data_IF_635023066786
#
_entry.id   IF_635023066786
#
_cell.length_a   1.000
_cell.length_b   1.000
_cell.length_c   1.000
_cell.angle_alpha   90.00
_cell.angle_beta   90.00
_cell.angle_gamma   90.00
#
_symmetry.space_group_name_H-M   'P 1'
#
loop_
_entity.id
_entity.type
_entity.pdbx_description
1 polymer ?
2 non-polymer ?
3 non-polymer ?
4 water ?
#
# COMPACT_ATOMS: atom_id res chain seq x y z
N UNK A 3 -12.56 12.58 -7.38
CA UNK A 3 -11.89 11.28 -7.35
C UNK A 3 -12.70 10.34 -6.45
N UNK A 4 -12.79 9.08 -6.86
CA UNK A 4 -13.54 8.08 -6.11
C UNK A 4 -12.58 7.27 -5.25
N UNK A 5 -12.99 7.00 -4.02
CA UNK A 5 -12.15 6.27 -3.08
C UNK A 5 -13.01 5.25 -2.34
N UNK A 6 -12.36 4.16 -1.94
CA UNK A 6 -12.95 3.13 -1.09
C UNK A 6 -12.09 2.96 0.14
N UNK A 7 -12.74 2.79 1.29
CA UNK A 7 -12.03 2.46 2.51
C UNK A 7 -11.79 0.94 2.59
N UNK A 8 -10.60 0.55 3.03
CA UNK A 8 -10.27 -0.88 3.09
C UNK A 8 -9.10 -1.13 4.03
N UNK A 9 -8.94 -2.40 4.39
CA UNK A 9 -7.71 -2.89 5.00
C UNK A 9 -7.05 -3.88 4.04
N UNK A 10 -5.79 -4.18 4.32
CA UNK A 10 -5.01 -5.11 3.52
C UNK A 10 -4.42 -6.17 4.44
N UNK A 11 -4.33 -7.40 3.93
CA UNK A 11 -3.59 -8.47 4.59
C UNK A 11 -2.68 -9.14 3.58
N UNK A 12 -1.46 -9.48 4.00
CA UNK A 12 -0.60 -10.18 3.04
C UNK A 12 -1.05 -11.63 2.91
N UNK A 13 -0.41 -12.37 2.01
CA UNK A 13 -0.97 -13.69 1.71
C UNK A 13 -0.66 -14.70 2.80
N UNK A 14 0.25 -14.37 3.73
CA UNK A 14 0.41 -15.15 4.95
C UNK A 14 -0.60 -14.74 6.01
N UNK A 15 -1.47 -13.78 5.67
CA UNK A 15 -2.59 -13.30 6.48
C UNK A 15 -2.13 -12.43 7.65
N UNK A 16 -1.01 -11.75 7.48
CA UNK A 16 -0.58 -10.73 8.42
C UNK A 16 -1.28 -9.41 8.11
N UNK A 17 -1.70 -8.72 9.16
CA UNK A 17 -2.34 -7.41 9.12
C UNK A 17 -1.28 -6.33 9.19
N UNK A 18 -1.69 -5.11 8.85
CA UNK A 18 -0.77 -3.98 8.78
C UNK A 18 -1.11 -2.98 9.87
N UNK A 19 -0.10 -2.50 10.61
CA UNK A 19 -0.30 -1.53 11.69
C UNK A 19 0.77 -0.43 11.58
N UNK A 20 0.54 0.67 12.31
CA UNK A 20 1.52 1.74 12.37
C UNK A 20 2.75 1.33 13.16
N UNK A 21 3.92 1.79 12.71
CA UNK A 21 5.20 1.60 13.41
C UNK A 21 5.86 2.97 13.47
N UNK A 22 5.41 3.80 14.40
CA UNK A 22 5.83 5.18 14.43
C UNK A 22 5.04 5.99 13.42
N UNK A 23 5.44 7.25 13.21
CA UNK A 23 4.63 8.13 12.34
C UNK A 23 4.69 7.79 10.86
N UNK A 24 5.83 7.32 10.35
CA UNK A 24 6.03 7.22 8.91
C UNK A 24 6.48 5.82 8.46
N UNK A 25 6.03 4.79 9.16
CA UNK A 25 6.28 3.43 8.74
C UNK A 25 5.12 2.54 9.15
N UNK A 26 4.87 1.51 8.33
CA UNK A 26 3.93 0.44 8.62
C UNK A 26 4.71 -0.83 8.95
N UNK A 27 4.10 -1.72 9.73
CA UNK A 27 4.68 -3.05 9.95
C UNK A 27 3.58 -4.09 9.86
N UNK A 28 3.98 -5.34 9.64
CA UNK A 28 3.06 -6.43 9.36
C UNK A 28 3.19 -7.48 10.45
N UNK A 29 2.05 -7.88 11.03
CA UNK A 29 2.05 -8.87 12.09
C UNK A 29 0.74 -9.65 12.10
N UNK A 30 0.83 -10.87 12.62
CA UNK A 30 -0.37 -11.67 12.79
C UNK A 30 -1.22 -11.08 13.90
N UNK A 31 -2.49 -10.86 13.59
CA UNK A 31 -3.40 -10.11 14.43
C UNK A 31 -4.74 -10.81 14.43
N UNK A 32 -5.40 -10.84 15.59
CA UNK A 32 -6.74 -11.40 15.69
C UNK A 32 -7.36 -10.90 16.98
N UNK A 33 -8.69 -10.83 17.01
CA UNK A 33 -9.39 -10.45 18.22
C UNK A 33 -9.34 -8.96 18.53
N UNK A 34 -9.22 -8.64 19.82
CA UNK A 34 -9.30 -7.24 20.27
C UNK A 34 -8.30 -6.36 19.53
N UNK A 35 -7.08 -6.85 19.33
CA UNK A 35 -6.06 -6.03 18.69
C UNK A 35 -6.38 -5.71 17.23
N UNK A 36 -7.42 -6.31 16.64
CA UNK A 36 -7.75 -6.06 15.24
C UNK A 36 -7.91 -4.57 14.96
N UNK A 37 -8.44 -3.82 15.93
CA UNK A 37 -8.71 -2.41 15.70
C UNK A 37 -7.44 -1.59 15.50
N UNK A 38 -6.25 -2.12 15.80
CA UNK A 38 -5.05 -1.33 15.57
C UNK A 38 -4.60 -1.39 14.11
N UNK A 39 -5.28 -2.15 13.26
CA UNK A 39 -4.84 -2.23 11.88
C UNK A 39 -5.14 -0.94 11.13
N UNK A 40 -4.28 -0.63 10.17
CA UNK A 40 -4.40 0.61 9.42
C UNK A 40 -5.56 0.49 8.43
N UNK A 41 -6.42 1.50 8.40
CA UNK A 41 -7.45 1.61 7.38
C UNK A 41 -6.97 2.56 6.28
N UNK A 42 -6.97 2.07 5.05
CA UNK A 42 -6.59 2.85 3.89
C UNK A 42 -7.83 3.46 3.23
N UNK A 43 -7.63 4.60 2.59
CA UNK A 43 -8.55 5.08 1.58
C UNK A 43 -7.86 4.86 0.24
N UNK A 44 -8.39 3.93 -0.54
CA UNK A 44 -7.83 3.58 -1.85
C UNK A 44 -8.52 4.43 -2.90
N UNK A 45 -7.76 5.31 -3.53
CA UNK A 45 -8.31 6.21 -4.54
C UNK A 45 -7.95 5.70 -5.92
N UNK A 46 -8.89 5.84 -6.85
CA UNK A 46 -8.71 5.35 -8.21
C UNK A 46 -8.28 6.53 -9.08
N UNK A 47 -7.02 6.52 -9.48
CA UNK A 47 -6.35 7.71 -9.97
C UNK A 47 -6.07 7.58 -11.46
N UNK A 48 -5.57 8.67 -12.04
CA UNK A 48 -5.16 8.68 -13.44
C UNK A 48 -3.94 7.81 -13.69
N UNK A 49 -3.92 7.16 -14.84
CA UNK A 49 -2.77 6.37 -15.26
C UNK A 49 -3.20 5.26 -16.18
N UNK A 50 -2.19 4.55 -16.71
CA UNK A 50 -2.43 3.49 -17.69
C UNK A 50 -3.11 2.30 -17.04
N UNK A 51 -4.17 1.78 -17.68
CA UNK A 51 -5.04 0.82 -17.03
C UNK A 51 -5.40 -0.31 -17.98
N UNK A 52 -5.67 -1.49 -17.41
CA UNK A 52 -6.21 -2.63 -18.15
C UNK A 52 -7.18 -3.37 -17.24
N UNK A 53 -7.72 -4.49 -17.74
CA UNK A 53 -8.67 -5.28 -16.97
C UNK A 53 -8.09 -5.63 -15.61
N UNK A 54 -6.82 -6.01 -15.58
CA UNK A 54 -6.19 -6.55 -14.39
C UNK A 54 -5.23 -5.58 -13.70
N UNK A 55 -4.93 -4.42 -14.31
CA UNK A 55 -4.00 -3.43 -13.77
C UNK A 55 -4.73 -2.10 -13.59
N UNK A 56 -4.92 -1.69 -12.34
CA UNK A 56 -5.73 -0.53 -11.98
C UNK A 56 -4.84 0.43 -11.19
N UNK A 57 -4.62 1.67 -11.65
CA UNK A 57 -3.78 2.59 -10.87
C UNK A 57 -4.53 3.16 -9.67
N UNK A 58 -3.89 3.12 -8.50
CA UNK A 58 -4.51 3.57 -7.26
C UNK A 58 -3.49 4.36 -6.45
N UNK A 59 -4.01 5.16 -5.53
CA UNK A 59 -3.21 5.72 -4.45
C UNK A 59 -3.72 5.13 -3.15
N UNK A 60 -2.80 4.98 -2.20
CA UNK A 60 -3.09 4.41 -0.89
C UNK A 60 -2.82 5.48 0.15
N UNK A 61 -3.85 6.23 0.52
CA UNK A 61 -3.78 7.10 1.68
C UNK A 61 -4.27 6.42 2.94
N UNK A 62 -3.82 6.95 4.07
CA UNK A 62 -4.31 6.51 5.37
C UNK A 62 -5.62 7.23 5.67
N UNK A 63 -6.65 6.46 6.03
CA UNK A 63 -7.98 7.03 6.21
C UNK A 63 -7.98 8.21 7.16
N UNK A 64 -8.48 9.35 6.68
CA UNK A 64 -8.58 10.61 7.44
C UNK A 64 -7.25 11.07 8.04
N UNK A 65 -6.15 10.74 7.36
CA UNK A 65 -4.87 11.38 7.61
C UNK A 65 -4.35 11.93 6.29
N UNK A 66 -3.60 13.03 6.36
CA UNK A 66 -2.96 13.56 5.16
C UNK A 66 -1.63 12.86 4.91
N UNK A 67 -1.70 11.51 4.80
CA UNK A 67 -0.53 10.67 4.56
C UNK A 67 -0.83 9.65 3.46
N UNK A 68 0.14 9.49 2.56
CA UNK A 68 0.05 8.57 1.42
C UNK A 68 1.30 7.71 1.36
N UNK A 69 1.13 6.44 1.02
CA UNK A 69 2.29 5.65 0.65
C UNK A 69 2.91 6.26 -0.60
N UNK A 70 4.24 6.35 -0.60
CA UNK A 70 4.99 7.07 -1.63
C UNK A 70 6.21 6.23 -1.98
N UNK A 71 6.59 6.22 -3.26
CA UNK A 71 7.80 5.52 -3.70
C UNK A 71 8.83 6.55 -4.16
N UNK A 72 9.98 6.59 -3.50
CA UNK A 72 11.04 7.53 -3.85
C UNK A 72 12.38 6.82 -3.71
N UNK A 73 13.39 7.37 -4.38
CA UNK A 73 14.75 6.90 -4.20
C UNK A 73 15.28 7.43 -2.88
N UNK A 74 15.82 6.53 -2.06
CA UNK A 74 16.41 6.88 -0.77
C UNK A 74 17.73 6.14 -0.66
N UNK A 75 18.81 6.89 -0.47
CA UNK A 75 20.15 6.32 -0.55
C UNK A 75 20.29 5.49 -1.83
N UNK A 76 19.78 6.05 -2.93
CA UNK A 76 19.87 5.51 -4.29
C UNK A 76 19.06 4.23 -4.49
N UNK A 77 18.15 3.88 -3.58
CA UNK A 77 17.33 2.69 -3.78
C UNK A 77 15.85 3.06 -3.77
N UNK A 78 15.02 2.42 -4.61
CA UNK A 78 13.57 2.65 -4.50
C UNK A 78 13.08 2.21 -3.13
N UNK A 79 12.30 3.08 -2.48
CA UNK A 79 11.97 2.93 -1.08
C UNK A 79 10.51 3.33 -0.86
N UNK A 80 9.83 2.61 0.01
CA UNK A 80 8.47 2.94 0.41
C UNK A 80 8.52 3.90 1.59
N UNK A 81 7.78 5.00 1.52
CA UNK A 81 7.69 5.91 2.66
C UNK A 81 6.24 6.37 2.82
N UNK A 82 5.93 6.88 4.01
CA UNK A 82 4.66 7.56 4.25
C UNK A 82 4.92 9.05 4.14
N UNK A 83 4.25 9.71 3.20
CA UNK A 83 4.54 11.10 2.86
C UNK A 83 3.34 11.98 3.19
N UNK A 84 3.58 13.10 3.85
CA UNK A 84 2.52 14.06 4.18
C UNK A 84 2.20 14.94 2.98
N UNK A 85 0.94 15.38 2.90
CA UNK A 85 0.48 16.26 1.83
C UNK A 85 -0.39 17.36 2.43
N UNK A 86 -0.62 18.38 1.64
CA UNK A 86 -1.58 19.43 2.00
C UNK A 86 -2.99 18.86 2.02
N UNK A 87 -3.67 18.86 3.16
CA UNK A 87 -4.97 18.17 3.24
C UNK A 87 -6.06 18.84 2.42
N UNK A 88 -5.86 20.08 1.98
CA UNK A 88 -6.88 20.74 1.17
C UNK A 88 -6.82 20.31 -0.29
N UNK A 89 -5.74 19.66 -0.71
CA UNK A 89 -5.55 19.33 -2.11
C UNK A 89 -5.63 17.84 -2.42
N UNK A 90 -5.91 16.99 -1.42
CA UNK A 90 -5.87 15.54 -1.57
C UNK A 90 -7.09 14.91 -0.92
N UNK A 91 -7.55 13.75 -1.44
CA UNK A 91 -7.00 13.07 -2.61
C UNK A 91 -7.37 13.81 -3.89
N UNK A 92 -6.68 13.53 -4.98
CA UNK A 92 -7.05 14.12 -6.26
C UNK A 92 -6.90 13.06 -7.34
N UNK A 93 -7.53 13.32 -8.48
CA UNK A 93 -7.53 12.34 -9.56
C UNK A 93 -6.15 12.20 -10.19
N UNK A 94 -5.44 13.32 -10.38
CA UNK A 94 -4.10 13.30 -10.96
C UNK A 94 -3.05 13.31 -9.85
N UNK A 95 -2.92 12.16 -9.18
CA UNK A 95 -1.88 12.02 -8.17
C UNK A 95 -0.51 11.96 -8.83
N UNK A 96 0.47 12.60 -8.19
CA UNK A 96 1.86 12.53 -8.64
C UNK A 96 2.35 11.08 -8.68
N UNK A 97 3.23 10.78 -9.64
CA UNK A 97 3.59 9.39 -9.96
C UNK A 97 4.14 8.62 -8.77
N UNK A 98 4.86 9.29 -7.87
CA UNK A 98 5.41 8.61 -6.70
C UNK A 98 4.32 7.99 -5.84
N UNK A 99 3.09 8.52 -5.88
CA UNK A 99 1.98 8.02 -5.06
C UNK A 99 1.21 6.87 -5.70
N UNK A 100 1.49 6.53 -6.95
CA UNK A 100 0.62 5.67 -7.75
C UNK A 100 1.17 4.25 -7.72
N UNK A 101 0.28 3.30 -7.47
CA UNK A 101 0.56 1.87 -7.53
C UNK A 101 -0.37 1.23 -8.55
N UNK A 102 0.17 0.31 -9.33
CA UNK A 102 -0.64 -0.50 -10.21
C UNK A 102 -1.15 -1.69 -9.40
N UNK A 103 -2.45 -1.67 -9.07
CA UNK A 103 -3.09 -2.76 -8.35
C UNK A 103 -3.41 -3.86 -9.35
N UNK A 104 -2.75 -5.01 -9.22
CA UNK A 104 -2.76 -6.07 -10.22
C UNK A 104 -3.35 -7.32 -9.59
N UNK A 105 -4.40 -7.88 -10.21
CA UNK A 105 -5.00 -9.12 -9.73
C UNK A 105 -4.33 -10.30 -10.41
N UNK A 106 -3.77 -11.21 -9.63
CA UNK A 106 -3.28 -12.49 -10.15
C UNK A 106 -3.68 -13.59 -9.18
N UNK A 107 -4.37 -14.61 -9.70
CA UNK A 107 -4.77 -15.80 -8.93
C UNK A 107 -5.50 -15.42 -7.65
N UNK A 108 -6.50 -14.56 -7.80
CA UNK A 108 -7.39 -14.13 -6.73
C UNK A 108 -6.65 -13.45 -5.58
N UNK A 109 -5.48 -12.88 -5.85
CA UNK A 109 -4.74 -12.05 -4.91
C UNK A 109 -4.35 -10.75 -5.61
N UNK A 110 -3.84 -9.80 -4.83
CA UNK A 110 -3.46 -8.48 -5.31
C UNK A 110 -1.98 -8.24 -5.09
N UNK A 111 -1.32 -7.66 -6.09
CA UNK A 111 0.01 -7.10 -5.96
C UNK A 111 -0.09 -5.60 -6.21
N UNK A 112 0.76 -4.85 -5.53
CA UNK A 112 0.82 -3.40 -5.69
C UNK A 112 2.19 -3.02 -6.24
N UNK A 113 2.27 -2.82 -7.56
CA UNK A 113 3.52 -2.42 -8.20
C UNK A 113 3.66 -0.91 -8.18
N UNK A 114 4.86 -0.43 -7.86
CA UNK A 114 5.12 1.00 -7.98
C UNK A 114 4.97 1.43 -9.43
N UNK A 115 4.15 2.45 -9.67
CA UNK A 115 4.10 3.01 -11.03
C UNK A 115 5.41 3.69 -11.39
N UNK A 116 6.09 4.26 -10.40
CA UNK A 116 7.33 4.98 -10.64
C UNK A 116 8.50 4.03 -10.89
N UNK A 117 8.52 2.87 -10.24
CA UNK A 117 9.64 1.93 -10.30
C UNK A 117 9.10 0.58 -10.73
N UNK A 118 9.08 0.31 -12.04
CA UNK A 118 8.46 -0.93 -12.52
C UNK A 118 9.10 -2.15 -11.89
N UNK A 119 8.26 -3.14 -11.59
CA UNK A 119 8.64 -4.42 -11.02
C UNK A 119 9.17 -4.31 -9.60
N UNK A 120 8.88 -3.19 -8.92
CA UNK A 120 9.05 -3.06 -7.48
C UNK A 120 7.66 -3.03 -6.84
N UNK A 121 7.52 -3.72 -5.71
CA UNK A 121 6.23 -4.07 -5.15
C UNK A 121 6.17 -3.77 -3.66
N UNK A 122 4.99 -3.35 -3.19
CA UNK A 122 4.74 -3.36 -1.75
C UNK A 122 4.95 -4.79 -1.24
N UNK A 123 5.81 -4.93 -0.22
CA UNK A 123 6.23 -6.25 0.25
C UNK A 123 6.24 -6.31 1.78
N UNK A 124 6.09 -7.53 2.30
CA UNK A 124 6.28 -7.82 3.72
C UNK A 124 7.29 -8.95 3.88
N UNK A 125 7.86 -9.03 5.07
CA UNK A 125 8.74 -10.12 5.44
C UNK A 125 7.93 -11.29 6.00
N UNK A 126 8.54 -12.49 5.98
CA UNK A 126 7.92 -13.63 6.65
C UNK A 126 7.88 -13.43 8.15
N UNK A 127 8.94 -12.85 8.71
CA UNK A 127 9.01 -12.63 10.14
C UNK A 127 7.98 -11.59 10.56
N UNK A 128 7.48 -11.75 11.78
CA UNK A 128 6.50 -10.84 12.35
C UNK A 128 7.15 -9.53 12.76
N UNK A 129 6.33 -8.47 12.79
CA UNK A 129 6.72 -7.16 13.33
C UNK A 129 7.86 -6.50 12.55
N UNK A 130 7.96 -6.73 11.25
CA UNK A 130 8.97 -6.06 10.42
C UNK A 130 8.30 -5.03 9.50
N UNK A 131 9.05 -4.06 8.98
CA UNK A 131 8.43 -2.99 8.18
C UNK A 131 7.81 -3.51 6.90
N UNK A 132 6.76 -2.82 6.47
CA UNK A 132 6.33 -2.93 5.08
C UNK A 132 7.30 -2.13 4.22
N UNK A 133 7.71 -2.70 3.08
CA UNK A 133 8.76 -2.07 2.30
C UNK A 133 8.50 -2.25 0.81
N UNK A 134 9.31 -1.56 0.00
CA UNK A 134 9.31 -1.73 -1.45
C UNK A 134 10.39 -2.73 -1.82
N UNK A 135 9.99 -3.83 -2.45
CA UNK A 135 10.92 -4.89 -2.82
C UNK A 135 10.87 -5.14 -4.32
N UNK A 136 12.02 -5.50 -4.88
CA UNK A 136 12.13 -5.72 -6.31
C UNK A 136 12.21 -7.19 -6.68
N UNK A 137 11.65 -8.07 -5.84
CA UNK A 137 11.73 -9.51 -6.06
C UNK A 137 10.39 -10.16 -5.76
N UNK A 138 9.91 -10.96 -6.71
CA UNK A 138 8.74 -11.81 -6.49
C UNK A 138 9.16 -13.28 -6.52
N UNK A 140 10.28 -15.21 -4.16
CA UNK A 140 11.28 -15.37 -3.12
C UNK A 140 10.68 -15.50 -1.73
N UNK A 141 11.48 -15.21 -0.71
CA UNK A 141 10.99 -15.31 0.66
C UNK A 141 10.04 -14.17 1.00
N UNK A 142 10.29 -12.97 0.47
CA UNK A 142 9.41 -11.85 0.76
C UNK A 142 8.06 -12.00 0.06
N UNK A 143 7.03 -11.44 0.69
CA UNK A 143 5.64 -11.60 0.28
C UNK A 143 5.23 -10.36 -0.49
N UNK A 144 4.64 -10.54 -1.67
CA UNK A 144 4.16 -9.43 -2.49
C UNK A 144 2.68 -9.55 -2.87
N UNK A 145 1.97 -10.51 -2.30
CA UNK A 145 0.56 -10.76 -2.58
C UNK A 145 -0.30 -10.38 -1.39
N UNK A 146 -1.46 -9.79 -1.66
CA UNK A 146 -2.35 -9.31 -0.63
C UNK A 146 -3.79 -9.66 -0.97
N UNK A 147 -4.63 -9.62 0.06
CA UNK A 147 -6.07 -9.54 -0.11
C UNK A 147 -6.53 -8.23 0.50
N UNK A 148 -7.70 -7.79 0.05
CA UNK A 148 -8.31 -6.54 0.49
C UNK A 148 -9.59 -6.87 1.25
N UNK A 149 -9.86 -6.13 2.32
CA UNK A 149 -11.12 -6.23 3.06
C UNK A 149 -11.81 -4.87 3.05
N UNK A 150 -13.05 -4.85 2.59
CA UNK A 150 -13.79 -3.60 2.55
C UNK A 150 -14.27 -3.23 3.95
N UNK A 151 -14.25 -1.94 4.25
CA UNK A 151 -14.73 -1.47 5.54
C UNK A 151 -15.79 -0.40 5.29
N UNK A 152 -16.68 -0.23 6.26
CA UNK A 152 -17.77 0.75 6.14
C UNK A 152 -17.24 2.17 5.98
X LIG B 1 5.40 17.68 -6.41
X LIG B 1 5.78 16.55 -7.26
X LIG B 1 6.58 18.18 -5.72
X LIG B 1 4.84 18.72 -7.26
X LIG B 1 4.43 17.27 -5.40
X LIG C 1 -8.18 -10.36 -5.80
X LIG C 1 -8.93 -10.41 -4.05
X LIG C 1 -8.64 -9.41 -3.14
X LIG C 1 -9.20 -9.37 -1.92
X LIG C 1 -9.80 -11.42 -3.70
X LIG C 1 -10.38 -11.39 -2.45
X LIG C 1 -10.05 -10.35 -1.58
X LIG C 1 -10.51 -10.27 -0.25
X LIG C 1 -11.24 -11.17 0.45
X LIG C 1 -11.66 -12.23 -0.02
X LIG C 1 -11.49 -10.79 1.89
X LIG C 1 -11.05 -11.87 2.87
X LIG C 1 -9.56 -12.00 3.03
X LIG C 1 -8.90 -10.91 2.77
X LIG C 1 -9.02 -13.02 3.39
X LIG D 1 -15.61 -11.05 1.50
X LIG D 1 -14.65 -10.13 0.15
X LIG D 1 -14.48 -10.68 -1.10
X LIG D 1 -13.75 -10.07 -2.06
X LIG D 1 -14.08 -8.92 0.45
X LIG D 1 -13.32 -8.29 -0.51
X LIG D 1 -13.18 -8.90 -1.76
X LIG D 1 -12.42 -8.20 -2.71
X LIG D 1 -12.13 -8.54 -3.98
X LIG D 1 -12.45 -9.60 -4.49
X LIG D 1 -11.39 -7.47 -4.76
X LIG D 1 -10.61 -8.05 -5.92
X LIG D 1 -10.43 -7.10 -7.07
X LIG D 1 -10.07 -5.95 -6.94
X LIG D 1 -10.70 -7.65 -8.22
#
# INVERSE_FOLDING_TARGET
>A
APVRSLNCTLRDSQQKSLVMSGPYELKALHLQGQDMEQQVVFSMSFVQGEESNDKIPVALGLKEKNLYLSCVLKDDKPTLQLESVDPKNYPKKKMEKRFVFNKIEINNKLEFESAQFPNWYISTSQAENMPVFLGGTKGGQDITDFTMQFVSS
>B hetero
1 SO4 S O1 O2 O3 O4
>C hetero
1 SX2 BR1 C8 C9 N2 C7 C6 C5 N1 C4 O3 C3 C2 C1 O2 O1
>D hetero
1 SX2 BR1 C8 C9 N2 C7 C6 C5 N1 C4 O3 C3 C2 C1 O2 O1
#
